data_IF_568359919364
#
_entry.id   IF_568359919364
#
_cell.length_a   1.000
_cell.length_b   1.000
_cell.length_c   1.000
_cell.angle_alpha   90.00
_cell.angle_beta   90.00
_cell.angle_gamma   90.00
#
_symmetry.space_group_name_H-M   'P 1'
#
loop_
_entity.id
_entity.type
_entity.pdbx_description
1 polymer ?
#
# COMPACT_ATOMS: atom_id res chain seq x y z
N UNK A 1 -1.91 -1.47 -18.24
CA UNK A 1 -2.43 -1.68 -19.52
C UNK A 1 -1.10 -0.33 -19.81
N UNK A 2 -1.12 0.56 -19.21
CA UNK A 2 -0.40 1.98 -19.80
C UNK A 2 1.11 1.22 -19.59
N UNK A 3 1.57 0.35 -18.04
CA UNK A 3 2.96 0.27 -18.35
C UNK A 3 3.60 -0.66 -19.75
N UNK A 4 2.73 -1.33 -20.11
CA UNK A 4 2.94 -2.38 -21.57
C UNK A 4 3.29 -1.55 -22.44
N UNK A 5 2.12 -0.62 -22.32
CA UNK A 5 2.39 0.23 -23.53
C UNK A 5 3.54 1.40 -23.81
N UNK A 6 3.58 1.95 -22.09
CA UNK A 6 5.26 2.50 -22.28
C UNK A 6 6.60 1.87 -22.70
N UNK A 7 6.73 0.25 -22.25
CA UNK A 7 7.65 -0.03 -22.89
C UNK A 7 7.53 -0.38 -23.59
N UNK A 8 6.39 -0.98 -24.24
CA UNK A 8 6.87 -0.89 -26.05
C UNK A 8 6.80 -0.06 -26.76
N UNK A 9 6.91 1.48 -26.29
CA UNK A 9 7.01 2.56 -27.12
C UNK A 9 8.45 2.76 -26.87
N UNK A 10 8.77 2.75 -26.08
CA UNK A 10 10.45 2.74 -25.21
C UNK A 10 11.18 1.41 -26.18
N UNK A 11 10.64 0.24 -26.67
CA UNK A 11 11.32 -0.44 -27.15
C UNK A 11 11.45 -0.39 -28.32
N UNK A 12 10.54 0.10 -28.88
CA UNK A 12 10.41 0.54 -30.31
C UNK A 12 10.97 1.90 -30.50
N UNK A 13 11.54 2.49 -29.72
CA UNK A 13 11.98 4.09 -29.94
C UNK A 13 13.88 3.71 -29.87
N UNK A 14 14.21 2.98 -29.08
CA UNK A 14 15.88 2.58 -29.11
C UNK A 14 16.33 1.18 -30.23
N UNK A 15 15.18 0.60 -30.35
CA UNK A 15 15.68 -0.57 -31.55
C UNK A 15 15.23 -0.18 -33.21
N UNK A 16 14.48 1.15 -33.46
CA UNK A 16 14.09 1.64 -34.51
C UNK A 16 13.92 3.12 -34.63
N UNK A 17 13.45 3.65 -33.84
CA UNK A 17 13.84 4.71 -33.91
C UNK A 17 15.09 5.60 -34.31
N UNK A 18 16.17 5.33 -32.82
CA UNK A 18 17.07 5.82 -32.57
C UNK A 18 18.59 5.06 -33.71
N UNK A 19 18.44 4.20 -34.26
CA UNK A 19 19.41 3.48 -35.04
C UNK A 19 19.50 4.37 -36.42
N UNK A 20 17.78 4.34 -36.82
CA UNK A 20 17.52 4.70 -37.77
C UNK A 20 16.95 6.21 -37.89
N UNK A 21 17.10 6.80 -37.09
CA UNK A 21 16.33 8.14 -37.04
C UNK A 21 14.87 8.44 -38.02
N UNK A 22 13.86 7.48 -37.48
CA UNK A 22 13.01 7.33 -38.25
C UNK A 22 11.85 8.41 -37.37
N UNK A 23 11.91 9.80 -37.93
CA UNK A 23 11.78 10.82 -37.03
C UNK A 23 9.80 10.68 -37.24
N UNK A 24 9.17 10.50 -38.57
CA UNK A 24 7.91 9.55 -38.84
C UNK A 24 7.18 8.91 -37.96
N UNK A 25 8.30 7.34 -37.85
CA UNK A 25 7.64 6.76 -37.06
C UNK A 25 7.95 7.35 -35.31
N UNK A 26 8.72 8.16 -35.24
CA UNK A 26 8.22 8.40 -33.71
C UNK A 26 7.25 9.68 -33.52
N UNK A 27 6.95 10.29 -34.70
CA UNK A 27 5.98 11.05 -34.33
C UNK A 27 4.20 10.12 -34.16
N UNK A 28 4.31 8.82 -35.06
CA UNK A 28 3.40 8.11 -34.48
C UNK A 28 3.15 7.59 -33.36
N UNK A 29 4.41 7.12 -33.00
CA UNK A 29 4.69 6.37 -31.95
C UNK A 29 3.93 7.41 -30.80
N UNK A 30 4.72 8.51 -30.96
CA UNK A 30 3.77 10.08 -29.79
C UNK A 30 2.60 10.43 -29.68
N UNK A 31 2.16 10.66 -31.11
CA UNK A 31 0.23 10.53 -31.18
C UNK A 31 0.14 9.14 -30.58
N UNK A 32 0.76 7.73 -30.78
CA UNK A 32 -0.46 6.96 -30.42
C UNK A 32 -0.48 6.90 -28.77
N UNK A 33 1.00 7.27 -28.19
CA UNK A 33 1.39 7.11 -26.40
C UNK A 33 0.40 8.59 -26.05
N UNK A 34 0.38 9.54 -26.61
CA UNK A 34 -0.55 10.56 -26.62
C UNK A 34 -2.08 10.34 -26.36
N UNK A 35 -2.73 9.65 -27.03
CA UNK A 35 -3.85 8.98 -27.01
C UNK A 35 -4.13 8.12 -25.53
N UNK A 36 -3.39 6.79 -25.56
CA UNK A 36 -2.87 6.11 -24.05
C UNK A 36 -3.41 6.90 -23.35
N UNK A 37 -2.22 7.93 -23.03
CA UNK A 37 -2.41 8.92 -21.81
C UNK A 37 -3.75 9.54 -21.51
N UNK A 38 -4.24 9.83 -22.28
CA UNK A 38 -5.57 10.88 -22.03
C UNK A 38 -6.35 9.47 -21.39
N UNK A 39 -6.71 8.31 -22.23
CA UNK A 39 -7.66 7.29 -21.91
C UNK A 39 -7.33 6.60 -20.67
N UNK A 40 -5.71 6.61 -20.42
CA UNK A 40 -5.29 5.99 -19.07
C UNK A 40 -5.97 7.03 -18.08
N UNK A 41 -5.87 8.11 -17.79
CA UNK A 41 -6.20 9.18 -16.92
C UNK A 41 -7.93 9.56 -16.78
N UNK A 42 -8.64 8.92 -17.72
CA UNK A 42 -10.11 9.09 -17.91
C UNK A 42 -10.24 7.81 -16.94
N UNK A 43 -9.85 6.62 -17.75
CA UNK A 43 -10.13 5.43 -16.71
C UNK A 43 -9.84 5.17 -15.19
N UNK A 44 -8.64 5.51 -14.73
CA UNK A 44 -8.28 5.93 -13.47
C UNK A 44 -9.29 6.83 -12.67
N UNK A 45 -9.67 7.83 -13.36
CA UNK A 45 -10.38 8.75 -12.66
C UNK A 45 -12.28 8.05 -12.58
N UNK A 46 -12.45 7.88 -13.63
CA UNK A 46 -14.00 6.76 -13.83
C UNK A 46 -13.76 5.35 -12.23
N UNK A 47 -12.65 4.81 -12.47
CA UNK A 47 -12.63 3.91 -11.61
C UNK A 47 -12.39 4.75 -9.69
N UNK A 48 -11.80 5.38 -10.08
CA UNK A 48 -11.57 6.26 -8.30
C UNK A 48 -13.40 6.88 -8.15
N UNK A 49 -13.61 7.15 -9.12
CA UNK A 49 -15.29 7.52 -8.88
C UNK A 49 -16.32 6.70 -8.60
N UNK A 50 -15.90 5.25 -8.89
CA UNK A 50 -16.95 4.03 -8.62
C UNK A 50 -16.98 3.51 -7.72
N UNK A 51 -15.24 3.83 -7.27
CA UNK A 51 -14.82 2.95 -5.61
C UNK A 51 -15.42 3.97 -4.80
N UNK A 52 -15.36 5.29 -4.58
CA UNK A 52 -15.63 6.59 -3.91
C UNK A 52 -17.23 6.21 -3.93
N UNK A 53 -17.93 5.80 -4.75
CA UNK A 53 -19.07 5.74 -4.85
C UNK A 53 -19.50 4.46 -3.93
N UNK A 54 -18.97 3.27 -4.47
CA UNK A 54 -19.25 1.91 -3.64
C UNK A 54 -18.83 2.03 -2.11
N UNK A 55 -17.59 2.95 -1.67
CA UNK A 55 -16.99 3.33 -0.33
C UNK A 55 -18.13 3.78 0.40
N UNK A 56 -18.98 4.72 -0.26
CA UNK A 56 -20.31 5.71 0.40
C UNK A 56 -21.09 4.78 0.88
N UNK A 57 -21.74 3.96 -0.15
CA UNK A 57 -22.71 2.81 -0.13
C UNK A 57 -22.37 2.12 1.02
N UNK A 58 -20.98 1.37 1.12
CA UNK A 58 -20.93 0.25 2.14
C UNK A 58 -20.69 1.42 3.91
N UNK A 59 -20.11 2.18 3.67
CA UNK A 59 -20.04 3.01 4.90
C UNK A 59 -21.60 3.66 5.64
N UNK A 60 -22.60 4.05 4.40
CA UNK A 60 -23.99 4.43 4.98
C UNK A 60 -24.69 2.95 5.90
N UNK A 61 -24.59 1.40 5.34
CA UNK A 61 -24.94 0.51 6.00
C UNK A 61 -24.46 0.12 7.25
N UNK A 62 -22.92 -0.28 7.35
CA UNK A 62 -22.65 -0.69 8.24
C UNK A 62 -21.95 0.78 9.44
N UNK A 63 -22.19 1.85 9.44
CA UNK A 63 -22.37 3.05 10.21
C UNK A 63 -23.66 2.99 10.82
N UNK A 64 -24.94 2.77 10.10
CA UNK A 64 -26.09 2.76 10.79
C UNK A 64 -26.19 1.16 11.63
N UNK A 65 -25.63 -0.14 10.81
CA UNK A 65 -25.82 -1.57 11.45
C UNK A 65 -24.84 -1.37 12.98
N UNK A 66 -24.06 -0.63 12.98
CA UNK A 66 -23.16 -0.71 14.29
C UNK A 66 -23.22 0.23 15.25
N UNK A 67 -24.60 1.32 14.98
CA UNK A 67 -24.84 2.07 15.53
C UNK A 67 -26.13 1.73 16.12
N UNK A 68 -27.47 0.97 15.76
CA UNK A 68 -28.16 0.11 16.03
C UNK A 68 -27.35 -0.87 17.04
N UNK A 69 -26.55 -1.43 16.86
CA UNK A 69 -25.72 -2.88 17.33
C UNK A 69 -25.37 -1.78 18.73
N UNK A 70 -24.99 -1.06 18.71
CA UNK A 70 -24.17 -0.07 19.94
C UNK A 70 -25.43 0.13 20.86
N UNK A 71 -26.80 0.20 20.35
CA UNK A 71 -28.00 0.87 21.25
C UNK A 71 -28.25 0.16 21.71
N UNK A 72 -28.12 -1.13 21.13
CA UNK A 72 -28.83 -2.82 21.76
C UNK A 72 -27.86 -3.58 22.11
N UNK A 73 -26.07 -3.09 22.77
CA UNK A 73 -25.78 -3.65 23.33
C UNK A 73 -26.12 -3.60 25.44
N UNK A 74 -26.09 -5.23 26.09
CA UNK A 74 -26.45 -4.74 27.22
C UNK A 74 -25.14 -4.22 28.18
N UNK A 75 -25.56 -3.53 29.46
CA UNK A 75 -24.68 -2.46 30.23
C UNK A 75 -23.83 -3.57 31.02
N UNK A 76 -23.99 -4.64 31.11
CA UNK A 76 -22.85 -5.69 31.69
C UNK A 76 -21.74 -5.70 30.79
N UNK A 77 -22.07 -5.57 29.24
CA UNK A 77 -20.95 -5.94 28.23
C UNK A 77 -20.12 -4.81 27.53
N UNK A 78 -21.00 -3.81 28.00
CA UNK A 78 -20.45 -2.36 27.54
C UNK A 78 -18.35 -2.12 28.29
N UNK A 79 -18.02 -1.69 28.13
CA UNK A 79 -16.38 -1.06 28.00
C UNK A 79 -16.39 0.08 29.09
N UNK A 80 -15.69 0.22 30.18
CA UNK A 80 -15.89 0.58 31.35
C UNK A 80 -15.89 2.12 31.32
N UNK A 81 -15.28 2.81 29.84
CA UNK A 81 -15.34 4.08 29.87
C UNK A 81 -16.10 4.21 27.97
N UNK A 82 -17.01 4.97 27.83
CA UNK A 82 -17.72 5.60 27.02
C UNK A 82 -16.97 5.80 26.21
N UNK A 83 -15.90 6.94 26.06
CA UNK A 83 -14.46 7.29 25.03
C UNK A 83 -14.34 6.12 24.41
N UNK A 84 -13.40 4.94 25.31
CA UNK A 84 -12.81 3.54 25.06
C UNK A 84 -13.67 3.00 23.62
N UNK A 85 -15.20 3.28 24.00
CA UNK A 85 -16.21 2.75 22.93
C UNK A 85 -16.47 3.86 21.94
N UNK A 86 -16.50 4.76 21.91
CA UNK A 86 -16.21 6.33 21.26
C UNK A 86 -15.01 5.84 20.63
N UNK A 87 -14.33 5.57 20.44
CA UNK A 87 -13.19 5.33 20.15
C UNK A 87 -12.70 4.09 18.98
N UNK A 88 -13.22 3.03 19.83
CA UNK A 88 -13.96 1.54 18.74
C UNK A 88 -14.50 1.85 17.99
N UNK A 89 -15.62 2.27 17.64
CA UNK A 89 -16.92 2.71 16.61
C UNK A 89 -15.88 3.84 16.07
N UNK A 90 -15.03 4.56 16.30
CA UNK A 90 -14.30 5.50 15.19
C UNK A 90 -13.50 4.95 14.47
N UNK A 91 -13.03 3.47 14.92
CA UNK A 91 -12.06 2.69 14.03
C UNK A 91 -12.88 1.94 12.77
N UNK A 92 -13.91 1.99 12.69
CA UNK A 92 -14.84 1.56 11.43
C UNK A 92 -14.40 2.42 10.11
N UNK A 93 -13.67 3.61 10.04
CA UNK A 93 -13.03 3.73 8.81
C UNK A 93 -11.83 3.61 8.50
N UNK A 94 -10.95 2.79 9.39
CA UNK A 94 -9.87 1.76 9.10
C UNK A 94 -10.16 0.28 8.38
N UNK A 95 -11.80 -0.24 8.78
CA UNK A 95 -11.99 -1.42 8.22
C UNK A 95 -12.36 -0.81 7.15
N UNK A 96 -13.08 0.17 6.96
CA UNK A 96 -13.60 0.34 5.39
C UNK A 96 -11.95 0.41 4.43
N UNK A 97 -11.97 1.32 4.83
CA UNK A 97 -9.89 1.93 4.20
C UNK A 97 -9.35 0.30 3.87
N UNK A 98 -9.56 -0.73 4.41
CA UNK A 98 -8.98 -1.61 4.56
C UNK A 98 -9.50 -2.69 3.31
N UNK A 99 -10.84 -2.65 3.51
CA UNK A 99 -11.80 -3.81 2.59
C UNK A 99 -11.57 -2.80 1.00
N UNK A 100 -11.88 -1.62 0.68
CA UNK A 100 -11.60 -0.93 -0.34
C UNK A 100 -10.55 -1.07 -1.40
N UNK A 101 -9.37 -1.22 -0.41
CA UNK A 101 -7.93 -0.85 -0.62
C UNK A 101 -7.45 -2.44 -1.12
N UNK A 102 -7.70 -3.57 -0.01
CA UNK A 102 -7.86 -5.00 -0.08
C UNK A 102 -8.51 -5.47 -1.85
N UNK A 103 -9.49 -5.10 -1.73
CA UNK A 103 -9.89 -5.26 -3.34
C UNK A 103 -9.42 -4.81 -4.58
N UNK A 104 -9.26 -3.53 -4.13
CA UNK A 104 -8.47 -3.25 -5.68
C UNK A 104 -6.98 -4.09 -5.83
N UNK A 105 -6.26 -4.30 -4.77
CA UNK A 105 -5.29 -4.42 -4.57
C UNK A 105 -5.25 -6.33 -5.21
N UNK A 106 -5.95 -6.89 -4.63
CA UNK A 106 -6.46 -8.30 -4.96
C UNK A 106 -6.73 -8.33 -6.35
N UNK A 107 -7.94 -7.84 -7.06
CA UNK A 107 -8.81 -8.01 -8.31
C UNK A 107 -7.69 -6.79 -9.41
N UNK A 108 -6.84 -6.32 -8.95
CA UNK A 108 -6.76 -5.43 -10.00
C UNK A 108 -4.71 -5.73 -10.16
N UNK A 109 -4.29 -5.28 -8.95
CA UNK A 109 -2.81 -4.70 -9.03
C UNK A 109 -1.81 -6.77 -8.91
N UNK A 110 -2.52 -8.14 -8.35
CA UNK A 110 -2.01 -9.30 -8.95
C UNK A 110 -2.22 -9.27 -10.07
N UNK A 111 -2.99 -9.68 -10.81
CA UNK A 111 -3.38 -10.15 -11.84
C UNK A 111 -2.27 -9.67 -13.00
N UNK A 112 -2.33 -8.02 -13.08
CA UNK A 112 -1.48 -6.98 -13.77
C UNK A 112 -0.52 -7.67 -13.35
N UNK A 113 0.53 -7.55 -12.21
CA UNK A 113 2.09 -7.77 -11.88
C UNK A 113 2.32 -9.82 -12.74
N UNK A 114 1.27 -10.36 -12.41
CA UNK A 114 1.41 -11.78 -13.55
C UNK A 114 0.99 -11.28 -14.88
N UNK A 115 0.65 -10.57 -15.37
CA UNK A 115 0.05 -10.03 -16.88
C UNK A 115 1.58 -9.39 -17.06
N UNK A 116 2.24 -8.65 -16.24
CA UNK A 116 3.67 -7.88 -16.78
C UNK A 116 5.10 -9.10 -16.50
N UNK A 117 5.09 -10.21 -15.67
CA UNK A 117 5.76 -10.82 -15.65
C UNK A 117 6.05 -11.95 -16.69
N UNK A 118 4.40 -12.56 -17.44
CA UNK A 118 4.03 -13.14 -18.19
C UNK A 118 4.64 -12.16 -19.46
N UNK A 119 4.42 -11.02 -20.02
CA UNK A 119 4.95 -9.83 -20.97
C UNK A 119 6.47 -10.27 -21.02
N UNK A 120 7.36 -9.87 -19.74
CA UNK A 120 9.03 -9.86 -19.47
C UNK A 120 9.12 -11.52 -19.93
N UNK A 121 8.52 -12.67 -19.46
CA UNK A 121 9.18 -13.78 -20.20
C UNK A 121 8.73 -14.31 -21.62
N UNK A 122 7.66 -13.51 -22.40
CA UNK A 122 7.85 -13.79 -23.53
C UNK A 122 8.61 -13.04 -24.46
N UNK A 123 8.86 -11.73 -23.99
CA UNK A 123 10.13 -10.51 -24.74
C UNK A 123 11.40 -10.90 -24.48
N UNK A 124 11.71 -11.33 -23.10
CA UNK A 124 12.91 -11.24 -22.53
C UNK A 124 13.43 -12.45 -21.33
N UNK A 125 12.52 -13.71 -22.22
CA UNK A 125 12.81 -15.22 -22.37
C UNK A 125 13.64 -14.76 -20.21
N UNK A 126 14.61 -15.87 -20.40
CA UNK A 126 15.26 -16.25 -19.18
C UNK A 126 15.04 -14.59 -18.16
N UNK A 127 15.30 -13.16 -18.45
CA UNK A 127 14.83 -12.12 -17.70
C UNK A 127 13.60 -12.49 -16.82
N UNK A 128 12.37 -13.03 -16.71
CA UNK A 128 11.78 -13.17 -16.28
C UNK A 128 11.31 -14.25 -14.77
N UNK A 129 13.09 -14.91 -15.08
CA UNK A 129 13.22 -15.75 -13.82
C UNK A 129 14.07 -14.95 -12.38
N UNK A 130 14.85 -13.39 -13.39
CA UNK A 130 15.22 -12.79 -12.17
C UNK A 130 14.09 -11.78 -11.09
N UNK A 131 12.78 -11.63 -12.09
CA UNK A 131 11.81 -10.92 -11.44
C UNK A 131 11.04 -11.90 -10.56
N UNK A 132 10.93 -13.27 -11.16
CA UNK A 132 10.50 -14.23 -10.75
C UNK A 132 10.80 -14.60 -9.04
N UNK A 133 11.98 -14.52 -9.17
CA UNK A 133 12.68 -15.14 -7.61
C UNK A 133 12.68 -13.66 -7.16
N UNK A 134 12.96 -12.24 -7.38
CA UNK A 134 12.26 -11.35 -6.59
C UNK A 134 11.23 -11.49 -5.86
N UNK A 135 9.87 -12.15 -6.46
CA UNK A 135 8.69 -11.72 -5.66
C UNK A 135 8.73 -12.52 -4.62
N UNK A 136 9.41 -14.22 -4.18
CA UNK A 136 9.32 -14.84 -3.20
C UNK A 136 10.41 -14.23 -2.10
N UNK A 137 11.37 -13.67 -2.52
CA UNK A 137 12.30 -13.03 -1.71
C UNK A 137 11.67 -11.75 -1.10
N UNK A 138 10.70 -11.04 -1.60
CA UNK A 138 10.32 -9.79 -1.34
C UNK A 138 8.84 -10.54 -0.18
N UNK A 139 8.24 -10.94 -0.83
CA UNK A 139 7.43 -11.41 0.21
C UNK A 139 7.74 -12.16 1.12
N UNK A 140 8.74 -12.89 1.82
CA UNK A 140 9.47 -13.44 2.74
C UNK A 140 9.97 -12.29 3.92
N UNK A 141 10.68 -11.34 3.16
CA UNK A 141 11.19 -10.12 3.57
C UNK A 141 9.91 -9.63 4.28
N UNK A 142 8.69 -9.42 3.36
CA UNK A 142 7.52 -8.28 4.04
C UNK A 142 6.97 -9.41 5.65
N UNK A 143 6.86 -10.74 4.99
CA UNK A 143 5.92 -11.43 6.11
C UNK A 143 7.31 -11.27 7.46
N UNK A 144 8.69 -11.34 7.34
CA UNK A 144 9.15 -11.19 8.65
C UNK A 144 9.11 -10.35 9.61
N UNK A 145 9.21 -8.77 8.35
CA UNK A 145 8.75 -7.49 9.15
C UNK A 145 7.30 -7.47 9.89
N UNK A 146 6.23 -8.15 9.26
CA UNK A 146 5.05 -7.99 9.73
C UNK A 146 5.11 -8.46 10.84
N UNK A 147 5.21 -9.78 11.51
CA UNK A 147 5.20 -10.02 12.85
C UNK A 147 5.34 -9.21 13.89
N UNK A 148 6.74 -8.74 13.35
CA UNK A 148 7.17 -7.28 14.63
C UNK A 148 6.16 -6.27 14.66
N UNK A 149 5.70 -6.03 13.37
CA UNK A 149 4.88 -4.89 13.18
C UNK A 149 3.48 -4.64 13.83
N UNK A 150 3.07 -5.81 13.55
CA UNK A 150 1.51 -6.82 15.01
C UNK A 150 1.82 -6.43 15.84
N UNK A 151 2.57 -6.91 16.51
CA UNK A 151 2.69 -6.31 17.94
C UNK A 151 2.67 -4.58 18.66
N UNK A 152 3.38 -4.36 17.56
CA UNK A 152 3.46 -2.57 17.59
C UNK A 152 2.41 -1.66 17.55
N UNK A 153 1.99 -2.31 16.44
CA UNK A 153 0.57 -1.41 15.84
C UNK A 153 -0.65 -2.12 17.03
N UNK A 154 -0.81 -3.09 17.90
CA UNK A 154 -1.69 -3.91 18.64
C UNK A 154 -1.52 -2.76 20.09
N UNK A 155 -0.26 -2.92 19.78
CA UNK A 155 -0.02 -2.40 21.34
C UNK A 155 -0.21 -0.77 21.34
N UNK A 156 0.33 0.31 20.30
CA UNK A 156 -0.06 1.81 19.47
C UNK A 156 -1.72 1.50 19.91
N UNK A 157 -2.58 1.08 19.09
CA UNK A 157 -3.79 1.14 19.48
C UNK A 157 -4.57 0.80 20.67
N UNK A 158 -4.17 -0.07 21.72
CA UNK A 158 -4.66 -0.40 22.76
C UNK A 158 -4.45 1.23 23.68
N UNK A 159 -2.96 1.73 23.80
CA UNK A 159 -2.77 2.74 24.19
C UNK A 159 -3.67 4.12 23.66
N UNK A 160 -3.87 4.20 22.22
CA UNK A 160 -4.66 5.25 21.82
C UNK A 160 -6.21 5.23 22.49
N UNK A 161 -6.60 4.01 22.49
CA UNK A 161 -7.79 4.14 23.07
C UNK A 161 -7.72 4.39 24.60
N UNK A 162 -7.16 4.47 24.94
CA UNK A 162 -6.84 4.57 26.68
C UNK A 162 -6.90 5.73 26.63
N UNK A 163 -6.14 6.14 25.72
CA UNK A 163 -5.74 8.02 25.97
C UNK A 163 -7.17 8.60 25.16
N UNK A 164 -8.31 8.25 24.62
CA UNK A 164 -9.43 8.77 24.30
C UNK A 164 -10.16 8.71 25.38
N UNK A 165 -9.97 7.55 26.35
CA UNK A 165 -10.68 7.20 27.50
C UNK A 165 -10.60 8.32 28.69
N UNK A 166 -9.08 8.50 28.90
CA UNK A 166 -8.67 9.06 29.93
C UNK A 166 -9.29 11.08 29.62
N UNK A 167 -9.14 11.32 27.96
CA UNK A 167 -9.69 12.85 27.92
C UNK A 167 -11.20 12.72 27.79
N UNK A 168 -12.14 11.58 27.47
CA UNK A 168 -13.42 11.73 27.83
C UNK A 168 -13.90 11.79 28.94
N UNK A 169 -13.53 10.96 29.97
CA UNK A 169 -13.61 10.71 31.52
C UNK A 169 -13.04 12.10 31.97
N UNK A 170 -11.99 13.00 31.91
CA UNK A 170 -11.36 14.13 32.60
C UNK A 170 -12.58 14.96 31.83
N UNK A 171 -13.40 15.26 30.36
CA UNK A 171 -14.21 15.95 30.35
C UNK A 171 -15.52 16.01 30.88
N UNK A 172 -16.09 14.79 31.07
CA UNK A 172 -17.07 14.58 32.02
C UNK A 172 -17.01 14.63 33.32
N UNK A 173 -16.22 13.94 34.25
CA UNK A 173 -15.60 14.66 35.41
C UNK A 173 -15.50 16.05 35.67
N UNK A 174 -14.87 16.95 34.99
CA UNK A 174 -14.54 18.16 34.57
C UNK A 174 -14.96 18.92 36.20
N UNK A 175 -15.94 19.12 36.67
CA UNK A 175 -16.52 19.51 37.81
C UNK A 175 -15.83 19.35 38.80
N UNK A 176 -15.95 17.57 39.00
CA UNK A 176 -15.01 17.20 40.69
C UNK A 176 -13.52 17.25 39.99
N UNK A 177 -13.49 17.08 39.01
CA UNK A 177 -11.31 17.48 39.04
C UNK A 177 -10.99 18.59 39.39
N UNK A 178 -12.27 20.00 39.11
CA UNK A 178 -11.69 20.71 39.28
C UNK A 178 -11.58 21.36 40.93
N UNK A 179 -12.93 20.95 41.47
CA UNK A 179 -13.36 20.75 42.74
C UNK A 179 -12.29 19.76 43.52
N UNK A 180 -12.03 19.02 43.30
CA UNK A 180 -11.08 17.83 44.23
C UNK A 180 -9.67 18.76 43.60
N UNK A 181 -9.09 19.55 42.53
CA UNK A 181 -7.60 20.23 42.08
C UNK A 181 -6.78 19.32 41.95
N UNK A 182 -7.78 18.24 40.54
CA UNK A 182 -7.18 16.45 40.49
C UNK A 182 -6.56 16.62 39.16
N UNK A 183 -6.32 17.84 38.98
CA UNK A 183 -5.89 18.14 37.18
C UNK A 183 -4.90 17.45 36.66
N UNK A 184 -3.69 17.60 37.80
CA UNK A 184 -2.31 17.21 37.49
C UNK A 184 -2.05 15.72 37.51
N UNK A 185 -3.35 15.14 37.51
CA UNK A 185 -3.24 13.65 37.71
C UNK A 185 -3.55 13.14 36.24
N UNK A 186 -4.73 13.63 36.02
CA UNK A 186 -5.32 13.73 34.24
C UNK A 186 -4.04 14.26 33.42
N UNK A 187 -3.46 15.03 33.64
CA UNK A 187 -2.09 15.17 32.94
C UNK A 187 -0.72 14.78 33.01
N UNK A 188 -1.03 14.11 34.29
CA UNK A 188 -0.04 13.22 34.17
C UNK A 188 -0.22 12.04 33.64
N UNK A 189 -1.23 11.04 33.90
CA UNK A 189 -1.70 9.66 33.35
C UNK A 189 -1.59 10.30 31.52
N UNK A 190 -2.00 11.13 30.76
CA UNK A 190 -2.27 11.99 29.53
C UNK A 190 -1.20 11.72 29.00
N UNK A 191 0.04 12.21 29.73
CA UNK A 191 1.32 12.49 29.47
C UNK A 191 2.45 11.07 29.05
N UNK A 192 1.80 10.07 30.11
CA UNK A 192 2.81 8.69 30.36
C UNK A 192 2.12 7.86 28.65
N UNK A 193 0.42 8.02 28.72
CA UNK A 193 -0.35 7.33 27.73
C UNK A 193 0.75 7.56 26.03
N UNK A 194 0.87 9.11 25.86
CA UNK A 194 1.25 9.76 25.16
C UNK A 194 2.76 9.35 24.50
N UNK A 195 3.98 9.36 25.92
CA UNK A 195 4.88 8.72 25.37
C UNK A 195 5.07 7.28 25.19
N UNK A 196 4.13 6.25 25.54
CA UNK A 196 3.94 5.03 24.83
C UNK A 196 3.46 4.97 23.60
N UNK A 197 2.79 5.75 23.12
CA UNK A 197 2.26 5.66 21.80
C UNK A 197 3.11 6.29 20.93
N UNK A 198 4.14 7.40 21.30
CA UNK A 198 5.31 7.55 20.46
C UNK A 198 5.87 7.26 20.68
N UNK A 199 6.52 5.97 21.91
CA UNK A 199 7.57 5.13 21.29
C UNK A 199 7.81 4.06 20.64
N UNK A 200 6.01 3.80 20.66
CA UNK A 200 5.55 2.86 20.11
C UNK A 200 5.53 3.11 18.32
N UNK A 201 5.00 4.28 17.98
CA UNK A 201 4.83 4.70 16.84
C UNK A 201 6.75 4.95 15.88
N UNK A 202 7.21 5.44 16.75
CA UNK A 202 8.84 5.37 16.47
C UNK A 202 8.97 4.43 15.88
N UNK A 203 9.36 3.05 16.94
CA UNK A 203 9.18 1.98 16.60
C UNK A 203 8.68 1.04 15.31
N UNK A 204 7.24 1.47 14.99
CA UNK A 204 6.69 1.33 14.11
C UNK A 204 7.15 1.92 12.84
N UNK A 205 7.28 3.10 12.65
CA UNK A 205 7.71 3.81 11.62
C UNK A 205 9.57 3.52 11.24
N UNK A 206 10.13 3.30 12.09
CA UNK A 206 11.41 2.57 11.78
C UNK A 206 11.39 1.30 11.13
N UNK A 207 10.45 0.59 11.58
CA UNK A 207 10.62 -0.88 11.05
C UNK A 207 9.74 -0.80 9.38
N UNK A 208 8.62 0.02 9.18
CA UNK A 208 8.33 -0.07 8.21
C UNK A 208 9.49 0.91 7.32
N UNK A 209 9.96 1.88 7.60
CA UNK A 209 10.97 2.24 6.47
C UNK A 209 12.20 1.21 6.58
N UNK A 210 12.52 1.04 7.70
CA UNK A 210 13.54 -0.44 6.88
C UNK A 210 13.02 -1.82 6.16
N UNK A 211 11.80 -1.79 5.96
CA UNK A 211 11.01 -2.96 4.82
C UNK A 211 11.12 -2.09 3.83
N UNK A 212 10.75 -0.75 3.78
CA UNK A 212 10.74 -0.09 2.43
C UNK A 212 12.01 0.50 1.71
N UNK A 213 13.06 0.26 2.32
CA UNK A 213 14.61 0.72 2.13
C UNK A 213 15.05 -1.23 1.61
N UNK A 214 14.62 -2.05 2.18
CA UNK A 214 15.10 -3.54 1.95
C UNK A 214 14.07 -3.60 0.35
N UNK A 215 13.00 -3.65 0.59
CA UNK A 215 12.44 -3.69 -0.84
C UNK A 215 12.88 -2.75 -1.95
N UNK A 216 13.22 -1.53 -1.61
CA UNK A 216 13.86 -0.58 -2.60
C UNK A 216 15.32 -0.94 -3.03
N UNK A 217 15.88 -2.00 -2.32
CA UNK A 217 17.45 -2.38 -2.53
C UNK A 217 17.01 -3.72 -3.18
N UNK A 218 16.21 -4.93 -2.89
CA UNK A 218 15.82 -6.08 -3.62
C UNK A 218 15.43 -5.41 -5.10
N UNK A 219 14.60 -4.51 -5.56
CA UNK A 219 14.58 -3.90 -6.77
C UNK A 219 15.77 -3.54 -7.50
N UNK A 220 16.35 -2.93 -6.61
CA UNK A 220 17.79 -2.11 -7.44
C UNK A 220 18.63 -3.25 -7.66
N UNK A 221 18.62 -4.54 -7.00
CA UNK A 221 19.67 -5.58 -7.16
C UNK A 221 18.62 -6.39 -8.43
N UNK A 222 17.58 -6.26 -8.34
CA UNK A 222 16.81 -7.65 -9.53
C UNK A 222 16.96 -6.61 -10.42
N UNK A 223 16.85 -5.38 -11.04
CA UNK A 223 17.07 -4.31 -12.08
C UNK A 223 18.55 -4.60 -12.64
N UNK A 224 19.59 -4.62 -11.87
CA UNK A 224 20.98 -4.97 -12.51
C UNK A 224 21.16 -6.26 -12.69
N UNK A 225 20.47 -7.02 -11.77
CA UNK A 225 20.68 -8.37 -12.91
C UNK A 225 19.75 -8.89 -13.71
N UNK A 226 18.80 -7.91 -13.89
CA UNK A 226 17.81 -8.01 -15.23
C UNK A 226 18.91 -7.57 -16.28
N UNK A 227 19.71 -6.34 -16.44
CA UNK A 227 19.98 -5.70 -16.93
C UNK A 227 22.04 -6.78 -17.51
N UNK A 228 22.46 -7.48 -16.66
CA UNK A 228 23.44 -8.50 -16.69
C UNK A 228 22.85 -9.73 -17.74
N UNK A 229 21.59 -10.09 -16.78
CA UNK A 229 21.03 -11.44 -17.60
C UNK A 229 21.02 -10.83 -18.90
N UNK A 230 20.31 -10.06 -19.29
CA UNK A 230 19.75 -8.83 -20.77
C UNK A 230 21.39 -8.77 -21.51
N UNK A 231 22.17 -8.63 -21.10
CA UNK A 231 23.16 -8.35 -21.80
C UNK A 231 24.05 -9.60 -22.56
N UNK A 232 23.74 -10.96 -21.69
CA UNK A 232 23.79 -12.00 -22.28
C UNK A 232 23.42 -12.53 -23.38
N UNK A 233 21.49 -12.27 -23.35
CA UNK A 233 20.79 -12.41 -23.86
C UNK A 233 20.82 -12.09 -25.11
N UNK A 234 21.69 -10.09 -25.38
CA UNK A 234 21.25 -9.39 -26.48
C UNK A 234 23.17 -10.22 -27.27
N UNK A 235 23.88 -10.29 -26.23
CA UNK A 235 24.95 -10.92 -27.37
C UNK A 235 24.70 -12.35 -28.00
N UNK A 236 23.87 -13.32 -27.30
CA UNK A 236 23.25 -14.14 -27.84
C UNK A 236 22.19 -14.03 -28.82
N UNK A 237 21.94 -12.78 -29.24
CA UNK A 237 21.14 -12.57 -30.62
C UNK A 237 19.27 -13.10 -30.23
N UNK A 238 19.08 -13.29 -29.09
CA UNK A 238 17.53 -13.56 -28.56
C UNK A 238 16.93 -12.37 -28.12
N UNK A 239 17.65 -10.79 -27.59
CA UNK A 239 17.06 -10.06 -27.28
C UNK A 239 17.79 -8.43 -28.00
N UNK A 240 17.04 -8.29 -28.04
CA UNK A 240 17.36 -6.38 -28.43
C UNK A 240 17.75 -5.43 -27.23
N UNK A 241 17.85 -4.62 -27.77
CA UNK A 241 18.81 -3.80 -26.95
C UNK A 241 17.69 -2.89 -25.99
N UNK A 242 16.22 -2.39 -27.10
CA UNK A 242 15.20 -2.14 -26.51
C UNK A 242 14.73 -3.06 -25.27
N UNK A 243 14.59 -4.35 -26.08
CA UNK A 243 13.96 -5.42 -25.34
C UNK A 243 14.27 -5.16 -23.58
N UNK A 244 15.47 -5.28 -23.45
CA UNK A 244 16.14 -5.36 -21.94
C UNK A 244 15.77 -4.14 -21.43
N UNK A 245 15.91 -2.29 -22.20
CA UNK A 245 15.17 -1.37 -21.78
C UNK A 245 13.78 -2.00 -21.16
N UNK A 246 12.65 -1.98 -21.98
CA UNK A 246 11.15 -2.81 -21.84
C UNK A 246 10.89 -3.72 -20.66
N UNK A 247 11.82 -4.44 -20.38
CA UNK A 247 11.65 -5.74 -19.47
C UNK A 247 11.89 -4.87 -18.15
N UNK A 248 13.08 -4.17 -17.75
CA UNK A 248 13.30 -3.58 -17.05
C UNK A 248 12.26 -2.13 -16.11
N UNK A 249 12.31 -1.73 -17.33
CA UNK A 249 10.58 -0.55 -16.83
C UNK A 249 9.67 -1.59 -16.40
N UNK A 250 9.26 -3.03 -16.81
CA UNK A 250 8.00 -3.59 -16.35
C UNK A 250 8.36 -4.40 -14.91
N UNK A 251 9.83 -4.55 -15.04
CA UNK A 251 10.57 -5.37 -13.68
C UNK A 251 9.91 -4.76 -11.88
N UNK A 252 10.29 -3.48 -12.26
CA UNK A 252 9.85 -2.28 -11.21
C UNK A 252 8.30 -2.42 -11.04
N UNK A 253 7.45 -2.34 -12.17
CA UNK A 253 5.67 -2.65 -11.77
C UNK A 253 5.29 -4.40 -11.21
N UNK A 254 6.53 -5.23 -11.66
CA UNK A 254 6.41 -6.65 -10.99
C UNK A 254 6.58 -6.59 -9.80
N UNK A 255 7.09 -5.76 -9.14
CA UNK A 255 7.98 -5.88 -7.61
C UNK A 255 6.72 -4.57 -6.73
N UNK A 256 6.30 -3.77 -7.40
CA UNK A 256 5.20 -2.49 -6.47
C UNK A 256 3.96 -3.40 -5.66
N UNK A 257 3.74 -4.47 -6.49
CA UNK A 257 2.58 -4.71 -5.19
C UNK A 257 3.03 -5.97 -4.15
N UNK A 258 4.23 -5.95 -4.25
CA UNK A 258 4.97 -6.65 -3.40
C UNK A 258 5.09 -5.85 -2.07
N UNK A 259 5.27 -4.57 -2.06
CA UNK A 259 5.12 -3.39 -1.36
C UNK A 259 3.54 -2.93 -0.58
N UNK A 260 2.73 -3.39 -1.58
CA UNK A 260 1.42 -3.02 -1.63
C UNK A 260 0.77 -4.14 -0.51
N UNK A 261 1.05 -5.22 -0.79
CA UNK A 261 0.72 -6.36 0.12
C UNK A 261 1.03 -6.49 1.37
N UNK A 262 2.28 -6.44 2.00
CA UNK A 262 2.53 -6.01 3.11
C UNK A 262 2.00 -4.83 3.78
N UNK A 263 1.70 -3.77 3.16
CA UNK A 263 1.11 -2.62 4.10
C UNK A 263 -0.59 -3.22 4.13
N UNK A 264 -0.88 -3.46 3.36
CA UNK A 264 -2.28 -4.19 3.72
C UNK A 264 -2.14 -5.16 4.74
N UNK A 265 -1.28 -5.90 4.49
CA UNK A 265 -1.13 -6.97 5.86
C UNK A 265 -0.83 -5.92 7.43
N UNK A 266 -0.45 -4.85 7.40
CA UNK A 266 -0.47 -4.08 8.42
C UNK A 266 -1.62 -3.47 8.69
N UNK A 267 -2.47 -3.16 7.48
CA UNK A 267 -3.67 -2.17 7.94
C UNK A 267 -4.78 -3.34 8.46
N UNK A 268 -4.67 -4.70 8.36
CA UNK A 268 -5.02 -5.97 8.62
C UNK A 268 -5.31 -5.86 10.00
N UNK A 269 -4.63 -5.55 10.25
CA UNK A 269 -3.95 -5.95 12.22
C UNK A 269 -4.86 -3.95 12.64
N UNK A 270 -5.27 -3.06 12.40
CA UNK A 270 -6.00 -2.21 12.63
C UNK A 270 -7.14 -2.32 12.41
N UNK A 271 -8.22 -3.35 12.01
CA UNK A 271 -9.39 -3.48 11.72
C UNK A 271 -9.56 -4.48 12.87
#
# INVERSE_FOLDING_TARGET
LMAVATSLFSMQVYDRVVPTLAYSTLATLVAGMGVLVVMDAILKTSRARILDSLAGAVDERLSRQVFAHVLDLQLDKQPRSVGTLAAQIGGLDSVRQFFSSAVVFGLVDVPFALLYLAFIAVVGGPLAWVYALALPLGLGAGWLTHRRLQSLVQRQMARSHERQGVLVDAIRGAESVRAANAGWRFEQEWRDITRSIDAYGIQQKAANNAMSVSLGVLSSVAYVAAIVVGVWEVEAGHLSTGGIVACGMLGSRVITPITQAVQYLAQWEQV
#
